data_IF_055431799181
#
_entry.id   IF_055431799181
#
_cell.length_a   1.000
_cell.length_b   1.000
_cell.length_c   1.000
_cell.angle_alpha   90.00
_cell.angle_beta   90.00
_cell.angle_gamma   90.00
#
_symmetry.space_group_name_H-M   'P 1'
#
loop_
_entity.id
_entity.type
_entity.pdbx_description
1 polymer ?
#
# COMPACT_ATOMS: atom_id res chain seq x y z
N UNK A 1 23.24 3.07 5.58
CA UNK A 1 23.66 4.47 6.29
C UNK A 1 23.44 4.14 7.93
N UNK A 2 22.56 4.30 8.54
CA UNK A 2 22.41 4.26 9.87
C UNK A 2 22.78 3.03 11.01
N UNK A 3 23.28 1.87 10.41
CA UNK A 3 23.30 0.84 10.32
C UNK A 3 25.04 1.33 10.29
N UNK A 4 25.83 1.87 9.47
CA UNK A 4 27.42 2.39 9.69
C UNK A 4 27.90 3.36 10.19
N UNK A 5 26.71 4.41 9.85
CA UNK A 5 26.97 6.09 10.78
C UNK A 5 27.00 5.71 12.35
N UNK A 6 25.53 5.36 13.01
CA UNK A 6 24.55 5.13 14.42
C UNK A 6 25.61 3.94 14.58
N UNK A 7 25.33 3.04 14.34
CA UNK A 7 26.01 1.43 14.57
C UNK A 7 27.28 1.37 14.67
N UNK A 8 27.72 1.73 14.01
CA UNK A 8 29.42 1.18 13.48
C UNK A 8 29.34 0.15 12.70
N UNK A 9 28.86 -0.73 12.34
CA UNK A 9 28.72 -1.51 11.48
C UNK A 9 29.89 -1.21 10.12
N UNK A 10 31.03 -1.90 9.99
CA UNK A 10 31.93 -1.65 8.89
C UNK A 10 31.38 -2.15 7.44
N UNK A 11 30.88 -1.12 6.49
CA UNK A 11 30.29 -1.32 5.34
C UNK A 11 30.43 -2.46 4.23
N UNK A 12 31.91 -2.98 4.49
CA UNK A 12 31.93 -4.19 3.87
C UNK A 12 30.90 -5.63 4.80
N UNK A 13 30.85 -5.36 5.63
CA UNK A 13 29.55 -6.52 6.40
C UNK A 13 28.26 -6.62 6.33
N UNK A 14 27.95 -5.37 5.48
CA UNK A 14 26.78 -5.24 5.06
C UNK A 14 26.60 -5.44 2.99
N UNK A 15 25.56 -6.21 2.88
CA UNK A 15 25.44 -6.69 1.56
C UNK A 15 23.92 -6.41 1.00
N UNK A 16 23.55 -5.67 -0.04
CA UNK A 16 22.31 -5.35 -0.16
C UNK A 16 22.41 -5.76 -1.51
N UNK A 17 21.01 -6.39 -2.25
CA UNK A 17 20.65 -6.92 -2.97
C UNK A 17 19.61 -6.76 -3.33
N UNK A 18 18.86 -6.46 -4.91
CA UNK A 18 17.67 -5.84 -5.26
C UNK A 18 17.28 -7.48 -5.80
N UNK A 19 15.87 -7.72 -5.07
CA UNK A 19 14.87 -8.93 -5.85
C UNK A 19 14.03 -8.77 -7.05
N UNK A 20 14.38 -7.71 -7.50
CA UNK A 20 13.78 -7.23 -8.86
C UNK A 20 12.00 -7.71 -8.92
N UNK A 21 11.88 -7.13 -8.09
CA UNK A 21 10.38 -8.13 -7.79
C UNK A 21 10.46 -9.56 -8.50
N UNK A 22 11.47 -10.08 -8.33
CA UNK A 22 10.99 -11.42 -8.81
C UNK A 22 11.34 -12.14 -7.63
N UNK A 23 10.48 -13.38 -7.58
CA UNK A 23 11.01 -13.91 -6.46
C UNK A 23 11.27 -15.31 -6.55
N UNK A 24 11.83 -15.78 -7.54
CA UNK A 24 12.47 -16.56 -7.82
C UNK A 24 13.76 -16.59 -7.52
N UNK A 25 14.45 -15.41 -8.32
CA UNK A 25 15.69 -14.08 -7.76
C UNK A 25 15.60 -13.99 -6.47
N UNK A 26 14.45 -13.51 -5.54
CA UNK A 26 15.06 -13.24 -4.31
C UNK A 26 15.12 -14.31 -3.47
N UNK A 27 14.50 -15.87 -4.09
CA UNK A 27 14.79 -16.73 -3.10
C UNK A 27 16.33 -17.40 -3.21
N UNK A 28 17.06 -17.26 -4.61
CA UNK A 28 18.05 -17.71 -4.93
C UNK A 28 19.24 -16.66 -4.29
N UNK A 29 18.83 -15.33 -3.83
CA UNK A 29 19.59 -14.58 -2.80
C UNK A 29 19.37 -14.64 -1.35
N UNK A 30 18.30 -15.30 -1.17
CA UNK A 30 18.22 -15.66 0.66
C UNK A 30 18.90 -17.14 0.40
N UNK A 31 19.18 -17.81 -0.42
CA UNK A 31 19.49 -18.98 -0.23
C UNK A 31 21.33 -18.51 -0.21
N UNK A 32 21.49 -18.00 -1.13
CA UNK A 32 22.89 -17.51 -1.11
C UNK A 32 23.36 -16.68 0.60
N UNK A 33 22.84 -15.94 1.19
CA UNK A 33 22.69 -16.17 2.43
C UNK A 33 23.03 -16.67 3.59
N UNK A 34 21.81 -17.61 3.30
CA UNK A 34 22.61 -18.29 4.52
C UNK A 34 23.00 -19.52 3.68
N UNK A 35 23.79 -19.71 3.13
CA UNK A 35 24.67 -20.43 2.80
C UNK A 35 26.65 -19.56 3.07
N UNK A 36 26.05 -18.33 2.96
CA UNK A 36 27.61 -17.74 3.56
C UNK A 36 27.40 -17.24 4.98
N UNK A 37 26.29 -18.09 5.80
CA UNK A 37 25.96 -17.88 7.58
C UNK A 37 26.05 -16.09 7.71
N UNK A 38 25.39 -15.60 7.35
CA UNK A 38 25.38 -14.32 8.16
C UNK A 38 24.86 -14.32 9.04
N UNK A 39 25.09 -13.16 9.55
CA UNK A 39 24.16 -13.28 11.36
C UNK A 39 23.01 -12.90 11.16
N UNK A 40 22.66 -11.76 9.98
CA UNK A 40 21.49 -11.41 9.83
C UNK A 40 20.85 -11.66 8.95
N UNK A 41 19.43 -11.34 8.71
CA UNK A 41 18.84 -11.15 7.16
C UNK A 41 17.54 -9.58 7.42
N UNK A 42 17.69 -9.07 7.10
CA UNK A 42 16.79 -7.87 6.83
C UNK A 42 15.84 -8.01 5.29
N UNK A 43 14.76 -7.85 5.29
CA UNK A 43 13.89 -8.47 4.16
C UNK A 43 12.77 -7.74 3.75
N UNK A 44 12.90 -7.52 3.06
CA UNK A 44 11.73 -6.68 2.13
C UNK A 44 10.75 -8.09 0.91
N UNK A 45 10.18 -8.78 1.41
CA UNK A 45 9.56 -9.56 0.65
C UNK A 45 9.02 -9.60 -0.62
N UNK A 46 9.51 -10.13 -1.82
CA UNK A 46 8.69 -10.18 -2.94
C UNK A 46 6.99 -10.47 -3.02
N UNK A 47 7.14 -11.99 -2.06
CA UNK A 47 5.83 -11.94 -2.17
C UNK A 47 5.30 -12.50 -0.75
N UNK A 48 3.98 -11.99 0.33
CA UNK A 48 4.14 -12.20 1.43
C UNK A 48 3.99 -14.29 2.34
N UNK A 49 3.54 -14.49 0.85
CA UNK A 49 3.35 -15.96 0.76
C UNK A 49 4.94 -16.73 1.05
N UNK A 50 6.19 -16.12 0.73
CA UNK A 50 6.96 -16.67 0.40
C UNK A 50 7.68 -16.83 2.09
N UNK A 51 7.17 -16.25 2.83
CA UNK A 51 7.28 -15.93 4.08
C UNK A 51 7.92 -17.08 5.16
N UNK A 52 6.75 -18.14 5.41
CA UNK A 52 7.03 -19.39 6.12
C UNK A 52 8.38 -20.14 5.49
N UNK A 53 8.32 -20.35 4.09
CA UNK A 53 9.70 -21.07 3.15
C UNK A 53 10.93 -20.62 3.88
N UNK A 54 11.24 -19.09 3.89
CA UNK A 54 12.09 -18.39 4.56
C UNK A 54 12.50 -18.48 5.59
N UNK A 55 11.04 -18.18 6.68
CA UNK A 55 11.24 -18.22 8.11
C UNK A 55 12.23 -19.60 8.45
N UNK A 56 11.72 -21.20 7.88
CA UNK A 56 11.61 -22.17 8.00
C UNK A 56 13.24 -22.26 7.67
N UNK A 57 13.94 -22.13 6.73
CA UNK A 57 15.18 -22.10 6.25
C UNK A 57 16.16 -21.24 7.53
N UNK A 58 15.61 -19.89 7.75
CA UNK A 58 16.70 -19.33 8.21
C UNK A 58 16.83 -19.66 9.63
N UNK A 59 15.10 -20.42 10.75
CA UNK A 59 15.48 -20.68 11.44
C UNK A 59 16.47 -22.14 11.55
N UNK A 60 16.14 -23.08 10.71
CA UNK A 60 17.27 -24.11 10.59
C UNK A 60 18.57 -23.67 10.45
N UNK A 61 19.06 -22.87 9.89
CA UNK A 61 20.42 -22.17 9.83
C UNK A 61 20.72 -21.28 11.33
N UNK A 62 19.63 -21.00 11.84
CA UNK A 62 19.93 -20.00 13.57
C UNK A 62 20.12 -18.55 12.86
N UNK A 63 19.61 -18.06 11.87
CA UNK A 63 19.92 -16.61 11.43
C UNK A 63 18.81 -16.07 11.80
N UNK A 64 18.81 -14.79 12.76
CA UNK A 64 17.01 -14.30 13.08
C UNK A 64 17.46 -13.35 11.53
N UNK A 65 15.53 -13.00 11.18
CA UNK A 65 15.16 -12.52 10.26
C UNK A 65 14.00 -11.15 10.47
N UNK A 66 14.45 -9.95 10.02
CA UNK A 66 13.71 -8.48 10.51
C UNK A 66 12.90 -8.35 8.75
N UNK A 67 11.91 -8.98 8.89
CA UNK A 67 10.75 -8.17 7.51
C UNK A 67 10.36 -7.02 8.00
N UNK A 68 10.50 -6.47 6.68
CA UNK A 68 10.37 -4.76 6.64
C UNK A 68 9.08 -4.38 5.70
N UNK A 69 8.17 -3.68 5.95
CA UNK A 69 7.18 -2.77 5.00
C UNK A 69 6.43 -4.25 4.44
N UNK A 70 6.76 -5.50 4.07
CA UNK A 70 5.95 -6.39 3.24
C UNK A 70 5.09 -7.18 4.87
N UNK A 71 3.84 -7.06 5.68
CA UNK A 71 3.88 -7.86 6.79
C UNK A 71 3.92 -9.56 6.27
N UNK A 72 4.11 -10.50 6.89
CA UNK A 72 4.13 -11.76 6.93
C UNK A 72 2.63 -12.15 7.71
N UNK A 73 2.43 -12.96 7.27
CA UNK A 73 0.69 -13.12 8.14
C UNK A 73 1.02 -13.47 9.31
N UNK A 74 0.11 -13.35 10.68
CA UNK A 74 0.40 -13.69 11.99
C UNK A 74 0.83 -15.15 11.91
N UNK A 75 -0.19 -16.12 11.09
CA UNK A 75 0.47 -17.66 11.15
C UNK A 75 2.02 -17.89 10.77
N UNK A 76 2.64 -17.47 10.08
CA UNK A 76 3.78 -17.20 9.60
C UNK A 76 4.69 -16.84 10.58
N UNK A 77 4.40 -15.18 11.29
CA UNK A 77 5.27 -15.48 12.65
C UNK A 77 5.14 -16.26 13.44
N UNK A 78 4.04 -16.72 13.80
CA UNK A 78 4.30 -17.77 15.06
C UNK A 78 5.11 -19.02 14.70
N UNK A 79 5.71 -18.73 13.30
CA UNK A 79 6.45 -20.17 13.36
C UNK A 79 8.15 -19.83 13.68
N UNK A 80 8.66 -18.77 14.49
CA UNK A 80 9.95 -18.98 15.14
C UNK A 80 9.88 -17.60 16.09
N UNK A 81 10.62 -17.68 17.18
CA UNK A 81 11.03 -16.47 18.07
C UNK A 81 11.81 -15.70 17.47
N UNK A 82 12.92 -16.33 16.19
CA UNK A 82 14.11 -15.89 15.42
C UNK A 82 13.46 -14.42 14.78
N UNK A 83 12.18 -14.03 14.62
CA UNK A 83 11.68 -13.44 13.59
C UNK A 83 11.25 -11.87 14.42
N UNK A 84 11.21 -10.97 13.52
CA UNK A 84 10.27 -9.69 13.92
C UNK A 84 9.97 -8.84 12.26
N UNK A 85 8.68 -8.19 12.91
CA UNK A 85 8.57 -7.45 11.83
C UNK A 85 8.28 -5.68 11.93
N UNK A 86 8.75 -5.15 11.04
CA UNK A 86 9.11 -3.74 11.29
C UNK A 86 8.41 -2.72 10.12
N UNK A 87 7.19 -2.02 10.34
CA UNK A 87 6.41 -1.34 9.17
C UNK A 87 5.37 -1.21 9.67
N UNK A 88 4.39 0.07 9.23
CA UNK A 88 2.88 0.48 9.21
C UNK A 88 2.07 -0.94 9.51
N UNK A 89 0.57 -0.36 10.13
CA UNK A 89 -0.36 -1.22 10.19
C UNK A 89 -1.20 -0.38 9.13
N UNK A 90 -1.13 -1.60 8.13
CA UNK A 90 -1.88 -0.67 7.15
C UNK A 90 -3.63 -1.17 7.19
N UNK A 91 -4.28 -1.58 8.20
CA UNK A 91 -5.27 -1.34 9.03
C UNK A 91 -6.03 -0.21 9.08
N UNK A 92 -4.79 0.75 9.90
CA UNK A 92 -4.94 1.93 10.40
C UNK A 92 -4.61 3.16 9.22
N UNK A 93 -4.01 2.56 8.12
CA UNK A 93 -3.85 3.34 6.47
C UNK A 93 -5.13 3.78 6.24
N UNK A 94 -5.72 2.43 5.83
CA UNK A 94 -7.06 1.99 5.46
C UNK A 94 -8.33 3.11 5.79
N UNK A 95 -8.19 2.68 7.57
CA UNK A 95 -8.93 3.51 8.67
C UNK A 95 -8.67 4.96 8.40
N UNK A 96 -7.51 5.54 8.41
CA UNK A 96 -7.69 7.03 7.71
C UNK A 96 -8.05 7.34 6.72
N UNK A 97 -7.67 6.97 5.58
CA UNK A 97 -8.79 6.78 4.28
C UNK A 97 -10.02 7.39 4.35
N UNK A 98 -10.77 6.03 4.98
CA UNK A 98 -12.21 6.03 5.44
C UNK A 98 -12.45 7.08 5.81
N UNK A 99 -11.90 7.67 7.21
CA UNK A 99 -11.79 9.00 8.16
C UNK A 99 -12.33 10.14 7.59
N UNK A 100 -10.99 10.36 6.76
CA UNK A 100 -11.17 11.13 5.90
C UNK A 100 -12.05 11.48 5.27
N UNK A 101 -13.22 10.61 4.78
CA UNK A 101 -13.57 11.01 3.96
C UNK A 101 -15.30 10.94 4.33
N UNK A 102 -15.52 10.37 5.53
CA UNK A 102 -16.83 10.06 6.41
C UNK A 102 -16.35 11.60 7.42
N UNK A 103 -15.42 12.67 7.07
CA UNK A 103 -15.37 13.89 7.85
C UNK A 103 -15.55 14.75 6.82
N UNK A 104 -15.29 14.65 5.52
CA UNK A 104 -16.17 15.80 4.61
C UNK A 104 -17.14 15.83 4.68
N UNK A 105 -17.66 17.30 4.33
CA UNK A 105 -19.10 18.04 4.45
C UNK A 105 -20.43 17.19 4.33
N UNK A 106 -19.57 16.86 2.51
CA UNK A 106 -21.10 15.94 2.43
C UNK A 106 -20.56 14.28 2.65
N UNK A 107 -19.81 13.75 3.50
CA UNK A 107 -19.33 12.55 3.76
C UNK A 107 -19.33 11.85 2.95
N UNK A 108 -18.42 12.10 1.98
CA UNK A 108 -17.64 11.13 0.64
C UNK A 108 -18.88 10.92 -0.45
N UNK A 109 -20.30 12.34 -0.27
CA UNK A 109 -21.67 11.98 -1.35
C UNK A 109 -21.50 13.25 -2.06
N UNK A 110 -20.86 13.33 -2.92
CA UNK A 110 -20.96 14.29 -4.06
C UNK A 110 -22.30 14.32 -5.01
N UNK A 111 -22.82 12.97 -5.19
CA UNK A 111 -24.02 13.29 -6.18
C UNK A 111 -25.26 13.28 -5.80
N UNK A 112 -25.24 13.25 -3.95
CA UNK A 112 -26.52 13.17 -3.15
C UNK A 112 -27.56 12.11 -3.79
N UNK A 113 -26.95 11.02 -3.89
CA UNK A 113 -28.19 10.25 -4.10
C UNK A 113 -27.78 9.30 -2.68
N UNK A 114 -27.03 9.59 -1.54
CA UNK A 114 -27.12 8.70 -0.31
C UNK A 114 -26.52 8.08 0.04
N UNK A 115 -25.69 7.47 -0.75
CA UNK A 115 -24.45 6.18 -0.61
C UNK A 115 -22.86 7.15 -1.38
N UNK A 116 -22.12 6.75 -1.47
CA UNK A 116 -20.52 6.99 -1.55
C UNK A 116 -20.39 5.91 -2.10
N UNK A 117 -20.26 6.57 -3.02
CA UNK A 117 -20.20 5.56 -4.97
C UNK A 117 -18.78 5.54 -4.89
N UNK A 118 -18.07 4.13 -4.86
CA UNK A 118 -16.36 4.47 -5.05
C UNK A 118 -15.73 3.78 -5.74
N UNK A 119 -14.65 4.49 -6.49
CA UNK A 119 -13.24 3.26 -6.97
C UNK A 119 -12.35 3.02 -6.56
N UNK A 120 -12.14 1.66 -6.35
CA UNK A 120 -10.25 1.04 -5.39
C UNK A 120 -9.62 0.20 -6.79
N UNK A 121 -8.47 1.41 -6.12
CA UNK A 121 -7.18 0.88 -7.24
C UNK A 121 -6.24 0.40 -6.25
N UNK A 122 -6.31 -0.73 -6.30
CA UNK A 122 -5.14 -1.95 -5.17
C UNK A 122 -3.79 -1.85 -5.53
N UNK A 123 -3.25 -1.92 -4.77
CA UNK A 123 -1.81 -2.83 -5.34
C UNK A 123 -1.66 -4.00 -5.29
N UNK A 124 -0.90 -5.07 -5.30
CA UNK A 124 -1.29 -6.65 -5.69
C UNK A 124 -1.55 -6.87 -4.30
N UNK A 125 -3.02 -7.63 -4.51
CA UNK A 125 -3.83 -8.34 -3.74
C UNK A 125 -3.32 -9.46 -3.18
N UNK A 126 -1.73 -9.94 -3.54
CA UNK A 126 -1.33 -10.82 -2.53
C UNK A 126 -0.49 -10.26 -1.33
N UNK A 127 -0.46 -8.93 -1.38
CA UNK A 127 -0.04 -8.31 -0.52
C UNK A 127 -0.71 -8.04 0.53
N UNK A 128 -0.83 -8.31 1.82
CA UNK A 128 -1.72 -7.98 2.75
C UNK A 128 -1.64 -6.69 3.09
N UNK A 129 -0.75 -5.56 2.87
CA UNK A 129 -1.24 -4.24 3.22
C UNK A 129 -1.99 -3.53 1.93
N UNK A 130 -2.53 -4.25 0.60
CA UNK A 130 -3.13 -4.27 -0.13
C UNK A 130 -4.38 -4.83 -0.02
N UNK A 131 -4.71 -5.53 0.79
CA UNK A 131 -5.63 -5.96 1.16
C UNK A 131 -6.22 -5.14 2.83
N UNK A 132 -5.36 -4.96 3.21
CA UNK A 132 -6.19 -4.57 4.40
C UNK A 132 -6.37 -2.82 4.37
N UNK A 133 -5.55 -2.25 3.24
CA UNK A 133 -5.86 -0.56 2.79
C UNK A 133 -7.37 -0.75 2.37
N UNK A 134 -7.82 -1.92 1.60
CA UNK A 134 -8.87 -2.06 0.74
C UNK A 134 -10.04 -1.80 1.57
N UNK A 135 -9.66 -3.17 2.28
CA UNK A 135 -10.68 -3.46 3.55
C UNK A 135 -11.25 -2.19 4.39
N UNK A 136 -10.15 -2.31 5.02
CA UNK A 136 -10.40 -0.99 6.16
C UNK A 136 -10.86 0.69 5.98
N UNK A 137 -10.52 1.26 4.33
CA UNK A 137 -11.28 1.96 4.13
C UNK A 137 -12.36 2.10 4.27
N UNK A 138 -13.20 1.03 3.43
CA UNK A 138 -14.54 0.73 3.55
C UNK A 138 -15.32 0.89 4.48
N UNK A 139 -14.44 -0.25 5.69
CA UNK A 139 -15.23 -0.37 6.95
C UNK A 139 -15.55 0.61 7.42
N UNK A 140 -14.07 1.67 7.60
CA UNK A 140 -14.02 2.79 8.36
C UNK A 140 -15.36 4.10 7.98
N UNK A 141 -15.61 3.85 6.72
CA UNK A 141 -17.48 4.39 6.12
C UNK A 141 -18.54 3.70 6.24
N UNK A 142 -18.76 2.40 6.65
CA UNK A 142 -19.51 1.49 7.20
C UNK A 142 -19.54 1.87 8.41
N UNK A 143 -18.84 1.81 9.42
CA UNK A 143 -18.90 2.14 10.61
C UNK A 143 -18.93 3.14 11.24
N UNK A 144 -18.68 4.46 10.16
CA UNK A 144 -19.54 5.52 10.16
C UNK A 144 -20.85 5.78 10.15
N UNK A 145 -21.68 4.74 9.65
CA UNK A 145 -22.83 4.48 9.47
C UNK A 145 -23.14 4.71 7.87
N UNK A 146 -22.68 5.19 6.92
CA UNK A 146 -22.51 5.60 5.64
C UNK A 146 -22.82 4.30 5.02
N UNK A 147 -23.53 4.69 3.82
CA UNK A 147 -24.00 3.31 3.03
C UNK A 147 -22.77 3.28 1.55
N UNK A 148 -22.43 2.49 1.29
CA UNK A 148 -20.89 2.46 0.31
C UNK A 148 -21.27 1.74 -0.88
N UNK A 149 -21.04 1.98 -2.43
CA UNK A 149 -21.14 1.11 -3.55
C UNK A 149 -19.98 1.30 -4.40
N UNK A 150 -19.61 0.00 -4.30
CA UNK A 150 -18.39 -0.23 -5.45
C UNK A 150 -18.78 -0.55 -6.80
N UNK A 151 -18.11 0.52 -7.66
CA UNK A 151 -18.29 1.04 -8.40
C UNK A 151 -17.26 0.13 -9.85
N UNK A 152 -16.15 -0.07 -8.86
CA UNK A 152 -14.84 -0.51 -9.85
C UNK A 152 -13.98 -0.70 -8.56
N UNK A 153 -12.53 -1.69 -9.20
CA UNK A 153 -12.15 -2.37 -8.03
C UNK A 153 -10.67 -3.02 -9.40
N UNK A 154 -9.99 -2.56 -9.61
CA UNK A 154 -8.93 -3.48 -9.77
C UNK A 154 -7.63 -3.24 -9.42
N UNK A 155 -6.88 -4.33 -9.77
CA UNK A 155 -5.55 -4.33 -9.51
C UNK A 155 -4.44 -3.12 -10.31
N UNK A 156 -3.88 -2.44 -9.81
CA UNK A 156 -3.00 -1.19 -10.09
C UNK A 156 -1.33 -1.73 -9.84
N UNK A 157 -1.19 -2.71 -9.28
CA UNK A 157 0.18 -3.22 -8.94
C UNK A 157 1.38 -2.09 -8.01
N UNK A 158 0.58 -0.93 -7.36
CA UNK A 158 1.59 -0.01 -6.58
C UNK A 158 2.39 1.38 -8.12
N UNK A 159 2.42 0.98 -9.10
CA UNK A 159 2.00 1.50 -10.41
C UNK A 159 1.59 2.76 -10.98
N UNK A 160 2.15 3.87 -10.88
CA UNK A 160 1.87 5.32 -11.35
C UNK A 160 0.76 5.25 -12.95
N UNK A 161 1.52 4.53 -13.52
CA UNK A 161 0.77 4.70 -15.05
C UNK A 161 -0.58 3.66 -15.20
N UNK A 162 -0.73 2.26 -14.23
CA UNK A 162 -1.66 1.72 -13.90
C UNK A 162 -2.86 2.34 -13.51
N UNK A 163 -2.59 3.38 -12.36
CA UNK A 163 -3.48 4.20 -11.41
C UNK A 163 -4.11 5.16 -12.85
N UNK A 164 -3.11 5.61 -13.61
CA UNK A 164 -3.69 6.43 -14.31
C UNK A 164 -4.53 5.84 -15.15
N UNK A 165 -4.40 4.60 -16.13
CA UNK A 165 -5.44 3.75 -16.97
C UNK A 165 -6.57 3.33 -16.48
N UNK A 166 -6.84 3.17 -14.92
CA UNK A 166 -7.85 2.29 -14.43
C UNK A 166 -8.67 3.55 -14.02
N UNK A 167 -8.06 4.64 -13.80
CA UNK A 167 -9.07 5.43 -13.27
C UNK A 167 -9.57 6.08 -14.32
N UNK A 168 -8.69 6.34 -15.78
CA UNK A 168 -9.15 6.85 -16.82
C UNK A 168 -10.45 5.93 -17.25
N UNK A 169 -10.15 4.63 -17.49
CA UNK A 169 -11.19 3.61 -17.22
C UNK A 169 -12.58 3.51 -16.84
N UNK A 170 -12.36 3.66 -15.28
CA UNK A 170 -13.31 4.30 -14.06
C UNK A 170 -14.49 5.58 -14.49
N UNK A 171 -13.78 6.30 -14.99
CA UNK A 171 -14.06 7.93 -15.43
C UNK A 171 -14.79 7.72 -16.51
N UNK A 172 -14.06 6.89 -17.48
CA UNK A 172 -14.87 6.58 -18.81
C UNK A 172 -16.13 5.82 -18.92
N UNK A 173 -16.28 5.46 -17.60
CA UNK A 173 -17.65 4.21 -17.29
C UNK A 173 -18.67 5.00 -16.26
N UNK A 174 -18.69 5.36 -15.69
CA UNK A 174 -19.00 5.90 -14.84
C UNK A 174 -19.15 7.50 -14.41
N UNK A 175 -18.16 8.09 -14.47
CA UNK A 175 -18.45 9.56 -15.16
C UNK A 175 -18.74 10.37 -13.73
N UNK A 176 -19.75 11.32 -13.63
CA UNK A 176 -19.81 12.08 -12.53
C UNK A 176 -20.58 10.97 -11.48
N UNK A 177 -20.91 9.64 -11.84
CA UNK A 177 -21.33 9.02 -10.51
C UNK A 177 -20.06 8.51 -9.73
N UNK A 178 -19.11 8.60 -9.71
CA UNK A 178 -17.87 8.43 -9.05
C UNK A 178 -17.83 9.72 -8.10
N UNK A 179 -17.87 9.62 -6.66
CA UNK A 179 -17.51 10.32 -5.74
C UNK A 179 -16.38 10.15 -4.83
N UNK A 180 -15.94 8.99 -5.14
CA UNK A 180 -14.67 8.57 -4.18
C UNK A 180 -13.38 8.08 -4.91
N UNK A 181 -12.30 8.40 -5.25
CA UNK A 181 -11.29 7.79 -5.95
C UNK A 181 -10.24 6.85 -4.90
N UNK A 182 -10.35 5.59 -3.70
CA UNK A 182 -9.23 5.08 -3.08
C UNK A 182 -8.21 4.48 -4.16
N UNK A 183 -6.90 4.91 -3.26
CA UNK A 183 -5.98 4.30 -4.14
C UNK A 183 -5.03 3.84 -2.62
N UNK A 184 -4.34 2.48 -2.95
CA UNK A 184 -3.67 1.65 -1.93
C UNK A 184 -2.14 2.74 -2.00
N UNK A 185 -1.78 3.40 -2.74
CA UNK A 185 -0.96 4.07 -2.42
C UNK A 185 -0.78 5.35 -3.30
N UNK A 186 0.44 6.12 -2.79
CA UNK A 186 0.41 7.35 -3.36
C UNK A 186 1.05 7.54 -5.13
N UNK A 187 1.48 6.53 -5.53
CA UNK A 187 2.52 6.43 -7.18
C UNK A 187 1.17 6.41 -7.73
N UNK A 188 0.18 5.23 -7.22
CA UNK A 188 -1.51 4.83 -8.12
C UNK A 188 -2.37 6.50 -7.82
N UNK A 189 -2.16 6.76 -6.57
CA UNK A 189 -3.09 8.01 -7.19
C UNK A 189 -2.35 9.55 -7.60
N UNK A 190 -1.05 9.67 -8.00
CA UNK A 190 -0.23 10.57 -9.01
C UNK A 190 -1.26 10.34 -10.37
N UNK A 191 -1.40 9.15 -10.35
CA UNK A 191 -1.87 8.34 -11.53
C UNK A 191 -2.81 9.20 -11.99
N UNK A 192 -3.79 8.24 -11.03
CA UNK A 192 -5.73 8.99 -10.83
C UNK A 192 -5.72 10.28 -10.75
N UNK A 193 -4.82 11.18 -10.09
CA UNK A 193 -5.37 12.20 -9.88
C UNK A 193 -5.07 13.40 -11.59
N UNK A 194 -3.94 12.49 -12.50
CA UNK A 194 -3.84 13.12 -13.87
C UNK A 194 -5.42 12.54 -14.53
N UNK A 195 -5.89 11.33 -14.73
CA UNK A 195 -6.93 10.94 -15.00
C UNK A 195 -8.06 11.79 -14.70
N UNK A 196 -8.36 12.17 -13.43
CA UNK A 196 -9.25 13.24 -12.99
C UNK A 196 -9.42 14.45 -13.47
N UNK A 197 -8.24 14.88 -13.94
CA UNK A 197 -7.98 16.39 -14.54
C UNK A 197 -8.50 16.15 -16.05
N UNK A 198 -7.68 15.01 -16.69
CA UNK A 198 -8.01 14.50 -18.06
C UNK A 198 -9.57 14.81 -18.53
N UNK A 199 -10.08 14.42 -17.56
CA UNK A 199 -11.65 13.82 -17.37
C UNK A 199 -12.04 15.28 -17.68
N UNK A 200 -11.74 16.00 -17.13
CA UNK A 200 -12.08 17.61 -17.03
C UNK A 200 -13.10 17.89 -15.56
N UNK A 201 -12.52 16.68 -14.16
CA UNK A 201 -13.43 16.63 -12.91
C UNK A 201 -12.16 17.50 -12.11
N UNK A 202 -12.26 18.21 -11.03
CA UNK A 202 -11.75 18.52 -10.09
C UNK A 202 -11.66 18.31 -8.53
N UNK A 203 -10.81 17.59 -8.18
CA UNK A 203 -10.50 16.77 -6.85
C UNK A 203 -11.00 18.46 -5.64
N UNK A 204 -11.88 17.51 -4.77
CA UNK A 204 -12.66 18.77 -3.66
C UNK A 204 -13.34 19.39 -4.43
N UNK A 205 -14.19 19.19 -5.54
CA UNK A 205 -14.95 20.22 -6.15
C UNK A 205 -15.83 19.21 -6.70
N UNK A 206 -16.17 18.10 -7.12
CA UNK A 206 -16.51 17.26 -7.61
C UNK A 206 -16.32 15.72 -7.41
N UNK A 207 -15.15 15.67 -7.10
CA UNK A 207 -14.85 14.18 -6.82
C UNK A 207 -13.41 14.49 -5.22
N UNK A 208 -13.64 13.14 -4.77
CA UNK A 208 -12.72 12.95 -3.87
C UNK A 208 -11.39 12.05 -4.12
N UNK A 209 -10.04 12.40 -3.83
CA UNK A 209 -8.69 11.36 -4.14
C UNK A 209 -7.93 10.89 -2.88
N UNK A 210 -7.99 9.66 -2.53
CA UNK A 210 -6.95 9.57 -1.21
C UNK A 210 -5.97 8.57 -1.96
N UNK A 211 -4.26 8.52 -1.23
CA UNK A 211 -3.39 8.07 -1.45
C UNK A 211 -2.92 7.77 0.26
N UNK A 212 -1.99 6.83 -0.32
CA UNK A 212 -0.80 6.76 1.07
C UNK A 212 0.33 6.43 0.74
N UNK A 213 1.42 7.11 1.83
CA UNK A 213 2.63 6.74 1.67
C UNK A 213 3.09 8.28 2.12
N UNK A 214 2.19 9.45 2.45
CA UNK A 214 2.86 10.66 2.45
C UNK A 214 3.82 10.95 0.80
N UNK A 215 3.98 11.22 0.25
CA UNK A 215 5.17 11.20 -0.56
C UNK A 215 5.32 12.77 -0.83
N UNK A 216 5.87 13.21 -0.86
CA UNK A 216 5.92 14.86 -0.33
C UNK A 216 5.05 15.73 -2.05
N UNK A 217 5.14 15.17 -3.05
CA UNK A 217 4.20 15.47 -3.63
C UNK A 217 2.96 15.39 -3.37
N UNK A 218 2.89 14.52 -3.02
CA UNK A 218 0.65 13.87 -2.24
C UNK A 218 0.68 15.20 -1.36
N UNK A 219 1.92 15.51 -0.44
CA UNK A 219 1.15 16.40 0.64
C UNK A 219 1.76 17.64 0.19
N UNK A 220 2.17 18.54 -1.14
CA UNK A 220 1.91 19.38 -1.79
C UNK A 220 0.38 19.26 -2.20
N UNK A 221 -0.37 18.15 -3.06
CA UNK A 221 -1.32 18.34 -3.37
C UNK A 221 -2.51 18.29 -2.57
N UNK A 222 -1.83 18.06 -1.18
CA UNK A 222 -3.09 17.70 -0.41
C UNK A 222 -3.21 19.09 0.15
N UNK A 223 -2.02 20.10 0.19
CA UNK A 223 -2.26 21.68 0.68
C UNK A 223 -2.55 22.39 -0.38
N UNK A 224 -2.10 21.83 -1.40
CA UNK A 224 -3.76 22.84 -2.75
C UNK A 224 -4.22 22.58 -3.34
N UNK A 225 -5.02 21.37 -2.66
CA UNK A 225 -6.32 21.41 -2.77
C UNK A 225 -6.56 19.96 -3.54
N UNK A 226 -5.51 19.82 -4.65
CA UNK A 226 -5.76 18.75 -5.93
C UNK A 226 -5.60 17.10 -5.33
N UNK A 227 -5.51 17.16 -4.02
CA UNK A 227 -5.65 15.87 -3.62
C UNK A 227 -6.34 15.91 -2.35
N UNK A 228 -7.41 15.19 -1.89
CA UNK A 228 -7.83 14.89 -0.81
C UNK A 228 -7.44 14.62 0.15
N UNK A 229 -6.34 13.16 0.10
CA UNK A 229 -5.53 13.41 1.38
C UNK A 229 -4.68 12.30 0.98
N UNK A 230 -3.72 12.26 1.80
CA UNK A 230 -2.89 10.89 1.97
C UNK A 230 -2.06 10.51 3.10
N UNK A 231 -1.99 9.07 3.76
CA UNK A 231 -1.55 8.76 4.89
C UNK A 231 -0.84 8.26 5.40
#
# INVERSE_FOLDING_TARGET
RYLTEDCGIPAENITIVDGKNDQAEQTNQIDGFIADNVDVMILNLVQSSSAASVIQKADAAGIPVVFINREPSEDDMALSDGICYVGADARQSGTFQGQIIAETENKGDWNGNGVVDYVMIMGDPENVDAQYRTEFSIKALTDAGLKVNKLFEQRGDWDQTKGQELAATALAQYGNDIDVIFCNNDAMALGAAQAIKDAGRTVGQDIYLLGVDALAECVEMVNDGTMTGTV
#
